data_IF_946593459793
#
_entry.id   IF_946593459793
#
_cell.length_a   1.000
_cell.length_b   1.000
_cell.length_c   1.000
_cell.angle_alpha   90.00
_cell.angle_beta   90.00
_cell.angle_gamma   90.00
#
_symmetry.space_group_name_H-M   'P 1'
#
loop_
_entity.id
_entity.type
_entity.pdbx_description
1 polymer ?
#
# COMPACT_ATOMS: atom_id res chain seq x y z
N UNK A 1 35.52 -10.58 -11.18
CA UNK A 1 34.19 -10.50 -11.78
C UNK A 1 34.30 -9.28 -12.73
N UNK A 2 33.67 -9.64 -14.32
CA UNK A 2 33.98 -8.35 -14.98
C UNK A 2 32.95 -7.08 -14.86
N UNK A 3 33.31 -6.08 -15.89
CA UNK A 3 31.57 -5.36 -15.36
C UNK A 3 30.62 -5.66 -15.74
N UNK A 4 30.62 -6.52 -16.84
CA UNK A 4 29.28 -7.13 -17.75
C UNK A 4 28.71 -8.23 -17.32
N UNK A 5 29.12 -8.94 -15.93
CA UNK A 5 28.38 -9.89 -15.36
C UNK A 5 27.73 -8.81 -13.98
N UNK A 6 28.14 -7.96 -13.47
CA UNK A 6 27.86 -7.18 -12.57
C UNK A 6 26.97 -6.44 -13.38
N UNK A 7 26.31 -5.94 -14.37
CA UNK A 7 25.36 -5.45 -15.53
C UNK A 7 24.15 -6.01 -15.78
N UNK A 8 24.33 -7.60 -16.24
CA UNK A 8 23.38 -8.38 -16.68
C UNK A 8 22.72 -8.87 -15.29
N UNK A 9 23.22 -8.76 -13.65
CA UNK A 9 22.57 -8.98 -12.47
C UNK A 9 21.93 -7.89 -12.19
N UNK A 10 21.85 -6.77 -12.68
CA UNK A 10 21.30 -5.69 -12.12
C UNK A 10 20.19 -5.23 -13.15
N UNK A 11 20.49 -5.76 -14.38
CA UNK A 11 18.91 -6.18 -14.93
C UNK A 11 18.16 -6.55 -14.92
N UNK A 12 18.59 -7.91 -14.90
CA UNK A 12 17.80 -9.11 -14.36
C UNK A 12 16.95 -9.19 -13.10
N UNK A 13 17.51 -8.21 -12.06
CA UNK A 13 16.88 -8.08 -10.54
C UNK A 13 16.01 -7.02 -10.17
N UNK A 14 16.01 -6.42 -11.44
CA UNK A 14 15.03 -5.08 -12.12
C UNK A 14 13.64 -5.43 -13.17
N UNK A 15 14.19 -6.50 -13.97
CA UNK A 15 13.01 -7.08 -14.83
C UNK A 15 12.20 -8.11 -13.90
N UNK A 16 12.97 -8.97 -12.90
CA UNK A 16 12.01 -9.31 -12.03
C UNK A 16 11.34 -8.80 -11.18
N UNK A 17 11.74 -7.81 -10.69
CA UNK A 17 10.82 -6.70 -10.11
C UNK A 17 9.74 -6.09 -11.02
N UNK A 18 9.98 -5.89 -12.29
CA UNK A 18 9.13 -5.30 -12.83
C UNK A 18 7.35 -6.54 -13.20
N UNK A 19 8.04 -7.59 -13.69
CA UNK A 19 7.29 -8.90 -13.73
C UNK A 19 6.35 -8.89 -12.22
N UNK A 20 6.83 -9.01 -11.19
CA UNK A 20 6.26 -9.12 -9.50
C UNK A 20 5.25 -7.77 -9.94
N UNK A 21 5.40 -6.84 -10.01
CA UNK A 21 4.81 -5.44 -10.15
C UNK A 21 3.49 -5.83 -11.11
N UNK A 22 3.82 -6.00 -12.34
CA UNK A 22 2.60 -6.64 -13.03
C UNK A 22 1.82 -7.42 -12.70
N UNK A 23 2.10 -8.59 -12.16
CA UNK A 23 1.34 -9.32 -11.86
C UNK A 23 0.25 -8.93 -10.51
N UNK A 24 1.09 -7.99 -9.84
CA UNK A 24 0.11 -7.23 -8.59
C UNK A 24 -0.96 -6.08 -9.44
N UNK A 25 -0.34 -5.42 -10.08
CA UNK A 25 -1.17 -4.54 -11.30
C UNK A 25 -2.43 -5.50 -11.61
N UNK A 26 -2.28 -6.96 -12.17
CA UNK A 26 -3.25 -7.82 -12.67
C UNK A 26 -4.12 -8.19 -11.32
N UNK A 27 -3.38 -8.14 -10.28
CA UNK A 27 -4.50 -8.84 -8.91
C UNK A 27 -5.38 -7.77 -8.87
N UNK A 28 -4.81 -6.47 -8.15
CA UNK A 28 -5.78 -5.29 -8.23
C UNK A 28 -6.52 -4.81 -9.04
N UNK A 29 -6.58 -5.07 -10.31
CA UNK A 29 -6.62 -4.76 -11.67
C UNK A 29 -8.43 -5.33 -11.28
N UNK A 30 -8.03 -7.15 -11.28
CA UNK A 30 -8.91 -7.82 -11.58
C UNK A 30 -10.08 -7.21 -10.14
N UNK A 31 -9.61 -6.97 -9.46
CA UNK A 31 -10.53 -6.32 -7.85
C UNK A 31 -11.34 -4.77 -8.21
N UNK A 32 -10.82 -4.14 -8.74
CA UNK A 32 -10.60 -2.60 -9.20
C UNK A 32 -12.30 -3.00 -10.58
N UNK A 33 -11.89 -3.81 -11.37
CA UNK A 33 -13.14 -4.31 -12.23
C UNK A 33 -13.89 -5.10 -11.60
N UNK A 34 -13.78 -5.59 -10.59
CA UNK A 34 -15.27 -6.23 -9.68
C UNK A 34 -15.92 -5.44 -8.97
N UNK A 35 -15.15 -4.38 -8.31
CA UNK A 35 -15.50 -2.82 -8.17
C UNK A 35 -16.76 -2.33 -8.60
N UNK A 36 -15.93 -1.92 -9.95
CA UNK A 36 -16.94 -1.11 -11.37
C UNK A 36 -18.04 -2.02 -11.45
N UNK A 37 -17.97 -3.39 -11.98
CA UNK A 37 -19.24 -4.07 -12.38
C UNK A 37 -20.31 -4.46 -11.03
N UNK A 38 -19.65 -3.84 -10.03
CA UNK A 38 -20.75 -4.30 -8.84
C UNK A 38 -21.52 -2.83 -8.64
N UNK A 39 -20.75 -1.88 -8.70
CA UNK A 39 -21.67 -0.52 -8.49
C UNK A 39 -22.13 -0.50 -9.51
N UNK A 40 -21.65 -0.53 -10.57
CA UNK A 40 -23.00 -0.20 -11.96
C UNK A 40 -24.06 -0.93 -11.36
N UNK A 41 -23.98 -2.40 -11.02
CA UNK A 41 -25.42 -3.05 -10.66
C UNK A 41 -25.96 -2.39 -9.79
N UNK A 42 -25.44 -2.04 -8.48
CA UNK A 42 -25.76 -1.64 -7.14
C UNK A 42 -25.56 -0.11 -6.68
N UNK A 43 -26.15 0.85 -7.77
CA UNK A 43 -25.08 1.84 -7.50
C UNK A 43 -25.77 3.11 -6.41
N UNK A 44 -27.17 2.42 -5.95
CA UNK A 44 -27.62 3.11 -4.56
C UNK A 44 -27.43 2.45 -3.25
N UNK A 45 -26.63 1.03 -3.33
CA UNK A 45 -26.63 0.41 -2.23
C UNK A 45 -24.97 0.85 -2.05
N UNK A 46 -24.17 1.02 -2.96
CA UNK A 46 -22.60 1.60 -2.87
C UNK A 46 -22.78 3.22 -2.60
N UNK A 47 -23.49 3.76 -3.09
CA UNK A 47 -23.53 5.33 -2.16
C UNK A 47 -23.96 4.85 -0.82
N UNK A 48 -24.59 4.70 -0.41
CA UNK A 48 -25.13 4.04 0.97
C UNK A 48 -23.92 4.01 1.53
N UNK A 49 -23.44 2.59 1.41
CA UNK A 49 -21.93 2.09 1.91
C UNK A 49 -20.76 3.36 2.00
N UNK A 50 -20.98 4.22 1.06
CA UNK A 50 -19.50 4.81 0.80
C UNK A 50 -20.03 6.10 1.70
N UNK A 51 -21.15 6.65 1.96
CA UNK A 51 -21.02 7.51 2.62
C UNK A 51 -21.76 7.33 4.34
N UNK A 52 -20.87 6.15 4.62
CA UNK A 52 -20.94 5.31 6.02
C UNK A 52 -19.00 5.37 6.13
N UNK A 53 -18.88 6.01 5.15
CA UNK A 53 -16.92 5.86 5.35
C UNK A 53 -16.43 7.13 6.35
N UNK A 54 -15.47 7.44 6.65
CA UNK A 54 -14.59 8.74 7.45
C UNK A 54 -14.10 9.46 6.55
N UNK A 55 -14.65 10.06 5.63
CA UNK A 55 -13.58 11.03 4.54
C UNK A 55 -12.05 11.35 5.32
N UNK A 56 -12.70 11.73 6.51
CA UNK A 56 -11.46 12.54 7.19
C UNK A 56 -10.17 11.88 7.59
N UNK A 57 -10.56 10.22 8.15
CA UNK A 57 -9.69 9.30 8.28
C UNK A 57 -9.11 8.61 7.32
N UNK A 58 -9.90 8.14 5.51
CA UNK A 58 -9.15 7.91 4.50
C UNK A 58 -8.31 9.42 4.40
N UNK A 59 -8.53 10.77 4.16
CA UNK A 59 -7.54 11.86 3.36
C UNK A 59 -6.64 11.87 4.92
N UNK A 60 -6.69 11.42 6.07
CA UNK A 60 -5.39 11.77 6.30
C UNK A 60 -4.61 10.15 6.30
N UNK A 61 -5.23 9.27 6.17
CA UNK A 61 -4.06 8.14 5.83
C UNK A 61 -3.90 8.47 4.05
N UNK A 62 -4.32 8.80 3.38
CA UNK A 62 -3.46 9.33 2.55
C UNK A 62 -2.64 9.96 1.88
N UNK A 63 -2.67 11.12 2.84
CA UNK A 63 -1.72 12.50 3.33
C UNK A 63 -0.75 11.59 3.76
N UNK A 64 -0.62 10.52 5.03
CA UNK A 64 0.37 10.12 5.39
C UNK A 64 1.15 8.58 4.39
N UNK A 65 0.51 7.96 4.15
CA UNK A 65 0.80 7.58 2.79
C UNK A 65 1.81 8.01 1.38
N UNK A 66 1.26 9.30 0.90
CA UNK A 66 1.70 9.78 0.30
C UNK A 66 3.46 10.55 0.71
N UNK A 67 3.50 11.21 1.81
CA UNK A 67 4.50 11.65 2.50
C UNK A 67 5.32 10.63 2.81
N UNK A 68 4.97 9.20 3.05
CA UNK A 68 5.46 7.95 3.20
C UNK A 68 6.11 7.69 2.12
N UNK A 69 6.27 7.59 0.54
CA UNK A 69 6.68 7.75 -0.49
C UNK A 69 7.31 8.57 -1.23
N UNK A 70 7.29 9.73 -0.32
CA UNK A 70 7.95 11.01 -0.54
C UNK A 70 9.65 10.63 0.27
N UNK A 71 9.28 10.38 1.55
CA UNK A 71 10.45 9.69 2.62
C UNK A 71 11.21 8.71 1.84
N UNK A 72 10.72 7.68 1.13
CA UNK A 72 11.45 6.38 0.74
C UNK A 72 12.13 6.44 -0.64
N UNK A 73 11.47 7.59 -1.43
CA UNK A 73 12.26 8.30 -2.20
C UNK A 73 13.59 9.41 -2.26
N UNK A 74 13.70 10.20 -1.01
CA UNK A 74 14.66 11.07 -0.45
C UNK A 74 15.53 9.80 0.31
N UNK A 75 15.12 8.90 0.75
CA UNK A 75 16.04 7.90 1.22
C UNK A 75 16.92 7.25 0.05
N UNK A 76 16.57 6.91 -1.29
CA UNK A 76 17.44 6.75 -2.40
C UNK A 76 17.71 7.34 -2.75
N UNK A 77 17.90 9.30 -3.15
CA UNK A 77 18.47 10.11 -3.43
C UNK A 77 19.71 10.34 -2.32
N UNK A 78 19.79 9.85 -1.00
CA UNK A 78 20.51 10.56 -0.02
C UNK A 78 21.80 8.89 -0.14
N UNK A 79 21.08 7.91 -0.71
CA UNK A 79 22.09 6.51 -0.62
C UNK A 79 23.06 7.18 -1.49
N UNK A 80 22.31 7.82 -3.21
CA UNK A 80 23.81 7.65 -4.13
C UNK A 80 24.61 8.68 -3.96
N UNK A 81 23.96 9.39 -2.65
CA UNK A 81 25.22 10.83 -2.59
C UNK A 81 26.37 10.63 -1.19
N UNK A 82 26.35 9.53 -1.16
CA UNK A 82 26.58 8.56 0.45
C UNK A 82 26.16 8.71 1.44
N UNK A 83 25.03 9.32 1.28
CA UNK A 83 24.58 10.56 3.11
C UNK A 83 24.07 8.64 3.79
N UNK A 84 24.35 7.72 3.95
CA UNK A 84 23.77 6.28 4.55
C UNK A 84 23.23 6.84 5.96
N UNK A 85 23.48 7.88 6.81
CA UNK A 85 23.42 7.90 7.82
C UNK A 85 21.46 8.50 7.59
N UNK A 86 21.60 9.55 6.97
CA UNK A 86 20.49 10.32 6.50
C UNK A 86 19.38 9.02 5.66
N UNK A 87 19.92 8.64 4.50
CA UNK A 87 18.99 7.40 4.03
C UNK A 87 18.26 6.31 5.34
N UNK A 88 19.47 5.88 6.06
CA UNK A 88 18.51 5.26 7.28
C UNK A 88 17.51 5.75 8.19
N UNK A 89 17.54 6.57 8.11
CA UNK A 89 16.73 8.06 9.28
C UNK A 89 14.69 7.94 7.93
N UNK A 90 15.40 8.46 6.76
CA UNK A 90 14.29 8.61 6.04
C UNK A 90 13.74 7.08 6.14
N UNK A 91 14.25 6.18 5.92
CA UNK A 91 13.60 4.45 6.13
C UNK A 91 12.60 4.26 6.95
N UNK A 92 13.28 5.13 7.95
CA UNK A 92 12.63 4.76 9.37
C UNK A 92 11.88 5.22 9.48
N UNK A 93 11.65 6.58 8.52
CA UNK A 93 10.62 7.51 8.79
C UNK A 93 9.11 7.21 8.00
N UNK A 94 9.62 6.32 7.06
CA UNK A 94 8.45 5.90 6.09
C UNK A 94 8.21 4.62 6.91
N UNK A 95 8.97 3.73 7.50
CA UNK A 95 8.25 2.53 8.27
C UNK A 95 7.11 3.22 9.41
N UNK A 96 7.65 4.58 10.07
CA UNK A 96 7.12 4.47 11.21
C UNK A 96 5.56 5.50 10.42
N UNK A 97 5.38 5.88 9.20
CA UNK A 97 4.31 6.48 8.57
C UNK A 97 3.74 5.34 8.20
N UNK A 98 4.34 4.28 7.80
CA UNK A 98 3.21 2.83 7.51
C UNK A 98 2.71 2.45 8.56
N UNK A 99 3.32 2.19 9.55
CA UNK A 99 2.73 1.82 11.09
C UNK A 99 1.59 2.69 11.42
N UNK A 100 1.72 4.09 11.16
CA UNK A 100 1.07 5.28 11.01
C UNK A 100 -0.54 4.87 10.48
N UNK A 101 -0.28 4.87 9.31
CA UNK A 101 -1.41 3.95 8.67
C UNK A 101 -2.10 3.04 9.02
N UNK A 102 -1.40 1.79 9.38
CA UNK A 102 -1.99 0.64 9.95
C UNK A 102 -2.90 1.10 10.93
N UNK A 103 -2.36 1.58 11.70
CA UNK A 103 -2.87 2.03 12.97
C UNK A 103 -4.16 3.11 13.04
N UNK A 104 -4.05 3.94 12.27
CA UNK A 104 -5.83 4.77 12.15
C UNK A 104 -6.74 3.87 10.97
N UNK A 105 -6.31 2.74 10.16
CA UNK A 105 -6.85 1.48 9.83
C UNK A 105 -7.59 0.62 10.68
N UNK A 106 -6.79 0.22 11.90
CA UNK A 106 -7.20 -0.50 12.47
C UNK A 106 -8.56 -0.29 13.83
N UNK A 107 -8.35 1.25 14.26
CA UNK A 107 -9.36 1.59 14.23
C UNK A 107 -10.37 1.79 13.49
N UNK A 108 -10.50 2.22 12.58
CA UNK A 108 -11.67 2.46 11.70
C UNK A 108 -12.21 1.18 11.42
N UNK A 109 -11.29 0.22 11.32
CA UNK A 109 -12.22 -1.52 11.43
C UNK A 109 -12.49 -1.87 12.33
N UNK A 110 -12.15 -1.31 13.65
CA UNK A 110 -12.72 -1.64 15.09
C UNK A 110 -13.72 -0.78 15.35
N UNK A 111 -13.79 0.40 15.20
CA UNK A 111 -15.31 1.03 14.92
C UNK A 111 -16.60 0.43 14.14
N UNK A 112 -16.09 -0.28 12.89
CA UNK A 112 -17.20 -0.86 12.05
C UNK A 112 -17.28 -1.66 12.75
N UNK A 113 -16.61 -3.09 13.04
CA UNK A 113 -16.63 -4.65 13.75
C UNK A 113 -17.94 -4.15 15.04
N UNK A 114 -17.43 -2.93 16.06
CA UNK A 114 -18.00 -2.69 17.07
C UNK A 114 -19.72 -2.62 16.43
N UNK A 115 -19.62 -1.70 15.40
CA UNK A 115 -21.52 -0.93 14.51
C UNK A 115 -21.96 -2.44 14.28
N UNK A 116 -21.15 -3.50 14.29
CA UNK A 116 -22.13 -5.25 13.57
C UNK A 116 -21.72 -5.06 12.70
N UNK A 117 -20.98 -4.46 11.61
CA UNK A 117 -20.57 -4.29 10.01
C UNK A 117 -19.21 -4.93 9.82
N UNK A 118 -19.54 -6.16 9.60
CA UNK A 118 -17.80 -7.47 9.42
C UNK A 118 -18.64 -8.50 8.64
N UNK A 119 -17.79 -9.10 8.01
CA UNK A 119 -18.31 -10.52 6.54
C UNK A 119 -18.86 -11.12 7.52
N UNK A 120 -20.09 -11.74 6.95
CA UNK A 120 -21.35 -12.74 7.51
C UNK A 120 -21.87 -12.23 9.01
N UNK A 121 -21.94 -11.09 9.33
CA UNK A 121 -22.46 -10.73 10.39
C UNK A 121 -24.28 -10.48 10.44
N UNK A 122 -24.96 -10.67 10.91
CA UNK A 122 -26.25 -10.32 11.10
C UNK A 122 -27.08 -9.28 10.91
N UNK A 123 -26.22 -8.07 11.15
CA UNK A 123 -26.33 -6.63 10.73
C UNK A 123 -26.35 -6.47 9.01
N UNK A 124 -25.08 -7.02 8.75
CA UNK A 124 -24.72 -6.98 7.58
C UNK A 124 -25.59 -7.55 6.30
N UNK A 125 -25.96 -8.55 6.71
CA UNK A 125 -26.96 -9.49 5.92
C UNK A 125 -28.11 -9.39 5.85
N UNK A 126 -28.57 -8.51 7.16
CA UNK A 126 -30.19 -7.84 6.40
C UNK A 126 -30.02 -7.02 5.80
N UNK A 127 -28.82 -6.16 5.63
CA UNK A 127 -28.47 -5.13 4.66
C UNK A 127 -28.60 -5.45 3.06
N UNK A 128 -29.35 -4.32 2.16
CA UNK A 128 -29.44 -4.90 1.21
C UNK A 128 -27.92 -5.56 0.42
N UNK A 129 -28.43 -6.16 -0.52
CA UNK A 129 -27.52 -7.40 -1.15
C UNK A 129 -26.18 -6.22 -1.92
N UNK A 130 -26.41 -5.38 -2.52
CA UNK A 130 -25.65 -4.39 -3.08
C UNK A 130 -24.42 -3.79 -1.33
N UNK A 131 -24.54 -3.33 -0.46
CA UNK A 131 -24.36 -3.24 0.63
C UNK A 131 -23.18 -3.76 1.18
N UNK A 132 -23.78 -5.23 1.13
CA UNK A 132 -23.64 -6.63 2.01
C UNK A 132 -21.89 -6.84 0.64
N UNK A 133 -22.17 -6.69 -0.60
CA UNK A 133 -20.98 -6.92 -1.89
C UNK A 133 -19.59 -6.05 -1.61
N UNK A 134 -20.75 -4.35 -1.38
CA UNK A 134 -19.69 -2.97 -0.75
C UNK A 134 -18.81 -3.51 0.29
N UNK A 135 -19.30 -3.62 1.59
CA UNK A 135 -18.80 -3.97 2.66
C UNK A 135 -17.58 -5.64 2.74
N UNK A 136 -18.06 -6.50 1.90
CA UNK A 136 -17.36 -7.39 1.51
C UNK A 136 -15.83 -7.12 0.72
N UNK A 137 -16.25 -6.06 -0.31
CA UNK A 137 -15.02 -5.97 -1.30
C UNK A 137 -14.20 -4.67 -0.47
N UNK A 138 -14.66 -4.10 0.01
CA UNK A 138 -14.33 -2.99 1.06
C UNK A 138 -13.19 -3.94 2.31
N UNK A 139 -13.08 -4.93 3.09
CA UNK A 139 -12.56 -5.42 3.79
C UNK A 139 -11.82 -6.10 3.29
N UNK A 140 -11.92 -6.74 1.93
CA UNK A 140 -10.83 -8.03 1.22
C UNK A 140 -10.14 -6.93 0.39
N UNK A 141 -10.13 -5.45 -0.29
CA UNK A 141 -9.69 -5.25 -0.82
C UNK A 141 -8.73 -3.99 -0.26
N UNK A 142 -8.83 -3.41 1.30
CA UNK A 142 -8.39 -2.52 2.03
C UNK A 142 -7.66 -3.72 3.22
N UNK A 143 -8.26 -4.45 3.27
CA UNK A 143 -7.02 -6.09 4.06
C UNK A 143 -5.83 -6.25 3.37
N UNK A 144 -5.76 -6.43 2.12
CA UNK A 144 -5.25 -7.17 1.18
C UNK A 144 -3.93 -5.60 0.68
N UNK A 145 -4.56 -4.81 0.89
CA UNK A 145 -3.36 -3.44 0.44
C UNK A 145 -2.57 -3.49 1.98
N UNK A 146 -3.59 -3.59 3.20
CA UNK A 146 -2.88 -3.67 4.65
C UNK A 146 -1.74 -4.38 5.00
N UNK A 147 -2.13 -5.60 4.15
CA UNK A 147 -0.89 -6.83 4.36
C UNK A 147 0.21 -6.27 3.17
N UNK A 148 -0.06 -5.50 2.52
CA UNK A 148 1.07 -5.45 1.44
C UNK A 148 2.08 -4.10 2.22
N UNK A 149 1.25 -3.32 2.57
CA UNK A 149 1.80 -2.25 3.89
C UNK A 149 2.68 -2.58 4.63
N UNK A 150 2.02 -3.76 5.11
CA UNK A 150 2.74 -4.48 6.33
C UNK A 150 4.34 -5.29 5.89
N UNK A 151 4.21 -6.23 4.93
CA UNK A 151 5.01 -6.92 3.95
C UNK A 151 6.20 -5.47 3.81
N UNK A 152 5.76 -4.55 3.15
CA UNK A 152 6.59 -3.64 2.55
C UNK A 152 7.24 -2.76 4.15
N UNK A 153 6.61 -2.90 4.79
CA UNK A 153 7.56 -2.15 6.07
C UNK A 153 8.62 -3.47 6.66
N UNK A 154 8.36 -4.55 6.63
CA UNK A 154 9.04 -5.43 6.60
C UNK A 154 10.29 -5.42 6.28
N UNK A 155 10.17 -5.63 4.86
CA UNK A 155 11.45 -5.39 3.54
C UNK A 155 12.18 -3.93 3.93
N UNK A 156 11.40 -2.92 4.13
CA UNK A 156 12.34 -1.57 4.38
C UNK A 156 12.74 -2.02 5.78
N UNK A 157 12.67 -2.72 6.55
CA UNK A 157 13.73 -3.06 8.02
C UNK A 157 14.41 -3.65 7.52
N UNK A 158 14.68 -4.55 6.53
CA UNK A 158 15.82 -5.33 6.74
C UNK A 158 16.94 -4.30 5.91
N UNK A 159 16.44 -3.36 4.89
CA UNK A 159 16.82 -2.13 4.22
C UNK A 159 17.91 -1.33 5.33
N UNK A 160 16.96 -0.98 6.12
CA UNK A 160 17.94 -0.08 7.27
C UNK A 160 18.96 -0.81 8.08
N UNK A 161 18.54 -2.01 7.98
CA UNK A 161 19.58 -2.83 8.83
C UNK A 161 20.90 -3.16 7.52
N UNK A 162 20.59 -3.33 6.64
CA UNK A 162 21.91 -3.78 5.47
C UNK A 162 22.26 -1.91 4.99
N UNK A 163 21.48 -1.29 5.16
CA UNK A 163 21.92 0.39 5.31
C UNK A 163 23.12 0.85 6.27
N UNK A 164 22.65 0.39 7.45
CA UNK A 164 23.24 0.44 8.95
C UNK A 164 24.79 -0.18 8.32
N UNK A 165 24.61 -1.23 8.25
CA UNK A 165 25.80 -2.22 7.88
C UNK A 165 26.75 -1.90 6.74
N UNK A 166 26.29 -0.78 6.29
CA UNK A 166 27.41 -0.53 4.86
C UNK A 166 27.11 -1.37 3.65
N UNK A 167 26.49 -2.42 3.79
CA UNK A 167 26.07 -3.54 2.94
C UNK A 167 25.54 -2.91 1.51
N UNK A 168 24.48 -1.70 1.70
CA UNK A 168 23.76 -1.12 0.71
C UNK A 168 24.42 0.57 0.96
N UNK A 169 25.20 1.28 -0.04
CA UNK A 169 25.75 2.03 -0.64
C UNK A 169 25.04 2.39 -1.97
N UNK A 170 26.77 3.80 -2.30
CA UNK A 170 26.41 4.26 -3.40
C UNK A 170 26.09 3.33 -4.58
N UNK A 171 27.04 2.20 -4.85
CA UNK A 171 27.55 1.62 -6.30
C UNK A 171 26.19 0.26 -5.70
N UNK A 172 25.63 0.23 -4.71
CA UNK A 172 24.89 -0.97 -4.55
C UNK A 172 23.99 -0.57 -3.95
N UNK A 173 22.93 0.05 -4.77
CA UNK A 173 21.75 0.92 -4.44
C UNK A 173 20.52 -0.37 -4.87
N UNK A 174 20.12 -0.70 -5.83
CA UNK A 174 19.77 -1.68 -6.83
C UNK A 174 18.51 -2.26 -5.47
N UNK A 175 18.74 -2.77 -4.54
CA UNK A 175 17.87 -3.37 -3.77
C UNK A 175 17.03 -2.29 -3.05
N UNK A 176 17.39 -1.14 -2.49
CA UNK A 176 16.60 -0.49 -2.13
C UNK A 176 15.95 0.16 -2.71
N UNK A 177 16.06 0.33 -4.20
CA UNK A 177 15.50 1.05 -5.72
C UNK A 177 14.49 -0.08 -5.78
N UNK A 178 14.49 -1.13 -5.17
CA UNK A 178 13.48 -1.86 -6.09
C UNK A 178 12.79 -2.20 -4.81
N UNK A 179 12.89 -1.90 -3.64
CA UNK A 179 12.28 -1.72 -2.23
C UNK A 179 11.24 -0.05 -2.29
N UNK A 180 12.15 0.82 -3.01
CA UNK A 180 10.91 1.76 -2.96
C UNK A 180 9.80 1.69 -4.16
N UNK A 181 10.16 0.78 -5.37
CA UNK A 181 9.44 0.97 -6.20
C UNK A 181 8.45 -0.21 -5.76
N UNK A 182 8.45 -0.77 -5.00
CA UNK A 182 7.56 -1.57 -4.57
C UNK A 182 6.22 -0.76 -3.58
N UNK A 183 7.12 -0.07 -2.55
CA UNK A 183 6.73 1.29 -2.28
C UNK A 183 5.54 1.87 -2.81
N UNK A 184 6.23 2.73 -3.93
CA UNK A 184 5.34 3.25 -4.64
C UNK A 184 4.20 2.89 -4.77
N UNK A 185 4.50 1.28 -5.61
CA UNK A 185 3.14 0.82 -5.72
C UNK A 185 1.95 0.59 -5.00
N UNK A 186 2.71 0.25 -3.66
CA UNK A 186 1.81 -0.08 -3.06
C UNK A 186 0.38 1.04 -2.34
N UNK A 187 1.44 2.55 -2.35
CA UNK A 187 0.91 3.53 -2.60
C UNK A 187 -0.05 4.03 -3.70
N UNK A 188 0.34 3.45 -4.62
CA UNK A 188 -0.51 3.94 -6.00
C UNK A 188 -1.87 3.28 -5.59
N UNK A 189 -1.50 1.88 -5.25
CA UNK A 189 -3.00 1.07 -5.29
C UNK A 189 -3.75 1.66 -4.08
N UNK A 190 -3.31 2.27 -2.93
CA UNK A 190 -4.12 2.99 -1.97
C UNK A 190 -4.85 4.32 -2.61
N UNK A 191 -4.62 4.96 -3.62
CA UNK A 191 -4.95 6.43 -4.56
C UNK A 191 -6.01 5.96 -5.09
N UNK A 192 -6.19 4.53 -5.80
CA UNK A 192 -7.03 3.75 -6.07
C UNK A 192 -8.17 3.59 -5.59
N UNK A 193 -7.92 3.29 -4.46
CA UNK A 193 -8.66 2.37 -3.30
C UNK A 193 -9.55 3.53 -2.55
N UNK A 194 -8.79 4.50 -2.36
CA UNK A 194 -9.42 6.36 -1.76
C UNK A 194 -10.31 6.18 -2.61
N UNK A 195 -10.29 7.26 -3.73
CA UNK A 195 -11.99 7.27 -4.25
C UNK A 195 -12.74 6.78 -4.45
N UNK A 196 -12.81 5.46 -4.34
CA UNK A 196 -13.55 4.46 -4.61
C UNK A 196 -14.45 3.57 -3.42
N UNK A 197 -13.61 4.31 -2.06
CA UNK A 197 -14.70 3.96 -1.11
C UNK A 197 -15.22 4.79 -0.03
N UNK A 198 -14.29 5.95 -0.16
CA UNK A 198 -14.52 7.42 0.49
C UNK A 198 -15.00 8.71 0.11
N UNK A 199 -14.49 8.81 -1.73
CA UNK A 199 -14.77 10.14 -2.57
C UNK A 199 -16.26 9.18 -3.19
N UNK A 200 -16.58 8.46 -3.44
CA UNK A 200 -17.62 8.22 -4.40
C UNK A 200 -18.72 7.95 -3.95
N UNK A 201 -19.62 9.01 -3.47
CA UNK A 201 -20.68 8.96 -2.82
C UNK A 201 -21.64 9.84 -3.90
#
# INVERSE_FOLDING_TARGET
>A
MSTETVSIDREGKKMGMWLFLFTEILFFGGMFLLYAVFRHRFPADFHRGAAGESLVLGTVNTAVLLTSSFTIALAIAAIRKGEKILSARLQAATIFLGIVFLVIKYFEWSAKIASGIYPDSPVLLNLGRGETLFFGLYYVMTGLHGLHVLVGIAVIAFMVHFTRKGTIGRENDARLENTGLYWHFVDIVWIYLYPLFYLVT
#
